data_IF_152156679593
#
_entry.id   IF_152156679593
#
_cell.length_a   1.000
_cell.length_b   1.000
_cell.length_c   1.000
_cell.angle_alpha   90.00
_cell.angle_beta   90.00
_cell.angle_gamma   90.00
#
_symmetry.space_group_name_H-M   'P 1'
#
loop_
_entity.id
_entity.type
_entity.pdbx_description
1 polymer ?
#
# COMPACT_ATOMS: atom_id res chain seq x y z
N UNK A 1 26.46 -12.63 -5.88
CA UNK A 1 25.35 -13.75 -5.41
C UNK A 1 24.91 -13.27 -3.70
N UNK A 2 25.70 -12.73 -3.10
CA UNK A 2 24.81 -12.53 -1.56
C UNK A 2 24.09 -11.39 -1.44
N UNK A 3 23.89 -10.36 -2.25
CA UNK A 3 23.33 -9.00 -2.41
C UNK A 3 21.78 -9.39 -3.08
N UNK A 4 22.15 -10.27 -4.20
CA UNK A 4 20.48 -10.25 -4.88
C UNK A 4 19.70 -11.49 -4.52
N UNK A 5 20.35 -12.46 -3.47
CA UNK A 5 19.58 -13.21 -1.99
C UNK A 5 18.68 -12.54 -1.61
N UNK A 6 19.12 -11.28 -0.74
CA UNK A 6 18.80 -10.17 0.36
C UNK A 6 17.46 -9.06 -0.51
N UNK A 7 17.78 -8.41 -1.36
CA UNK A 7 17.22 -7.67 -2.31
C UNK A 7 15.67 -9.00 -2.60
N UNK A 8 15.76 -10.19 -3.52
CA UNK A 8 14.44 -10.14 -3.49
C UNK A 8 14.14 -10.94 -2.34
N UNK A 9 14.60 -11.32 -1.08
CA UNK A 9 14.50 -12.25 -0.05
C UNK A 9 13.81 -10.84 0.98
N UNK A 10 14.32 -9.77 0.80
CA UNK A 10 13.47 -8.14 1.30
C UNK A 10 12.13 -8.21 0.59
N UNK A 11 12.36 -8.07 -0.97
CA UNK A 11 11.18 -8.03 -1.67
C UNK A 11 10.07 -8.38 -1.11
N UNK A 12 10.34 -9.62 -1.06
CA UNK A 12 8.94 -11.11 -0.74
C UNK A 12 8.54 -10.87 0.42
N UNK A 13 9.69 -10.44 1.72
CA UNK A 13 9.17 -10.59 2.63
C UNK A 13 8.27 -9.22 2.67
N UNK A 14 8.45 -7.92 2.18
CA UNK A 14 7.79 -6.71 2.42
C UNK A 14 6.35 -7.30 1.61
N UNK A 15 6.60 -7.37 0.32
CA UNK A 15 5.42 -7.77 -0.19
C UNK A 15 4.46 -8.43 0.33
N UNK A 16 4.94 -9.08 1.60
CA UNK A 16 3.63 -10.13 2.51
C UNK A 16 3.26 -9.57 3.36
N UNK A 17 4.29 -8.38 4.10
CA UNK A 17 4.40 -7.73 4.98
C UNK A 17 3.17 -6.68 4.67
N UNK A 18 3.07 -6.18 3.44
CA UNK A 18 2.36 -4.90 2.97
C UNK A 18 0.47 -5.64 2.58
N UNK A 19 0.76 -7.23 2.03
CA UNK A 19 -0.48 -7.54 1.65
C UNK A 19 -1.17 -7.59 3.24
N UNK A 20 -0.13 -8.30 4.10
CA UNK A 20 -1.23 -8.39 5.44
C UNK A 20 -1.88 -7.42 6.22
N UNK A 21 -0.92 -6.22 5.86
CA UNK A 21 -1.38 -4.77 6.60
C UNK A 21 -2.63 -4.11 5.63
N UNK A 22 -2.86 -4.48 4.22
CA UNK A 22 -3.76 -3.97 3.51
C UNK A 22 -5.26 -4.62 3.59
N UNK A 23 -4.97 -6.20 4.13
CA UNK A 23 -6.19 -6.70 4.71
C UNK A 23 -6.20 -6.52 6.37
N UNK A 24 -5.64 -5.81 7.27
CA UNK A 24 -6.24 -5.45 7.96
C UNK A 24 -6.57 -4.14 8.13
N UNK A 25 -6.41 -3.64 7.00
CA UNK A 25 -7.36 -2.21 6.70
C UNK A 25 -8.53 -2.49 6.04
N UNK A 26 -8.92 -3.66 5.04
CA UNK A 26 -9.73 -3.78 4.81
C UNK A 26 -10.70 -4.20 5.94
N UNK A 27 -10.49 -5.10 6.98
CA UNK A 27 -11.52 -5.61 8.16
C UNK A 27 -11.39 -4.07 8.75
N UNK A 28 -10.72 -3.57 8.96
CA UNK A 28 -11.13 -2.07 9.38
C UNK A 28 -11.70 -1.15 9.13
N UNK A 29 -12.27 -1.06 7.63
CA UNK A 29 -12.93 -0.30 6.81
C UNK A 29 -14.22 -1.38 6.65
N UNK A 30 -14.30 -2.38 6.64
CA UNK A 30 -15.73 -3.17 6.86
C UNK A 30 -16.64 -2.73 8.18
N UNK A 31 -15.92 -3.03 9.41
CA UNK A 31 -16.01 -2.59 10.62
C UNK A 31 -16.43 -1.22 10.77
N UNK A 32 -15.75 -0.08 10.22
CA UNK A 32 -15.99 1.31 10.64
C UNK A 32 -17.64 1.18 9.76
N UNK A 33 -17.88 0.40 8.43
CA UNK A 33 -19.45 0.92 7.56
C UNK A 33 -20.80 0.44 8.69
N UNK A 34 -19.84 -1.02 9.29
CA UNK A 34 -20.89 -1.64 10.33
C UNK A 34 -21.26 -1.25 11.77
N UNK A 35 -19.87 -0.48 12.20
CA UNK A 35 -20.32 0.08 13.41
C UNK A 35 -20.56 1.90 13.62
N UNK A 36 -20.54 2.44 12.61
CA UNK A 36 -20.44 3.64 12.36
C UNK A 36 -21.82 4.14 11.39
N UNK A 37 -23.17 3.69 11.11
CA UNK A 37 -23.91 4.02 10.28
C UNK A 37 -24.67 5.32 9.96
N UNK A 38 -24.56 5.63 11.52
CA UNK A 38 -25.00 7.09 11.19
C UNK A 38 -24.23 8.49 11.03
N UNK A 39 -22.62 8.18 10.75
CA UNK A 39 -21.59 8.97 10.37
C UNK A 39 -22.10 9.22 9.59
N UNK A 40 -21.25 11.20 8.89
CA UNK A 40 -21.51 11.93 7.76
C UNK A 40 -20.90 11.15 6.37
N UNK A 41 -21.63 11.22 5.70
CA UNK A 41 -21.47 10.91 4.08
C UNK A 41 -19.81 11.00 3.97
N UNK A 42 -19.42 12.32 4.21
CA UNK A 42 -17.97 12.80 3.97
C UNK A 42 -17.07 12.16 5.07
N UNK A 43 -16.95 11.55 5.63
CA UNK A 43 -16.48 10.71 6.77
C UNK A 43 -16.26 9.00 5.90
N UNK A 44 -17.33 8.73 5.63
CA UNK A 44 -17.65 7.72 4.42
C UNK A 44 -16.96 7.36 3.15
N UNK A 45 -17.02 8.14 3.04
CA UNK A 45 -16.45 8.34 1.47
C UNK A 45 -15.02 8.94 1.39
N UNK A 46 -14.46 9.25 2.29
CA UNK A 46 -13.16 9.25 2.21
C UNK A 46 -12.63 8.06 2.73
N UNK A 47 -13.09 7.54 3.80
CA UNK A 47 -12.51 6.11 4.34
C UNK A 47 -12.85 4.90 2.95
N UNK A 48 -13.40 5.33 1.85
CA UNK A 48 -13.64 4.46 0.79
C UNK A 48 -12.92 4.50 0.19
N UNK A 49 -12.78 5.99 0.18
CA UNK A 49 -11.55 6.24 -1.32
C UNK A 49 -10.14 5.93 -0.98
N UNK A 50 -9.65 5.89 0.93
CA UNK A 50 -8.47 5.37 1.08
C UNK A 50 -8.19 3.93 0.85
N UNK A 51 -9.59 3.23 1.28
CA UNK A 51 -9.51 1.81 1.19
C UNK A 51 -9.59 1.12 -0.36
N UNK A 52 -9.63 1.80 -1.32
CA UNK A 52 -10.17 1.92 -3.13
C UNK A 52 -8.63 1.95 -2.87
N UNK A 53 -7.86 2.91 -2.68
CA UNK A 53 -6.37 3.37 -2.94
C UNK A 53 -5.12 2.35 -2.43
N UNK A 54 -5.86 1.97 -1.29
CA UNK A 54 -5.12 0.91 -0.48
C UNK A 54 -4.61 -0.68 -1.28
N UNK A 55 -5.90 -1.16 -1.81
CA UNK A 55 -6.20 -2.29 -2.78
C UNK A 55 -5.34 -1.89 -4.25
N UNK A 56 -5.49 -1.01 -4.96
CA UNK A 56 -4.83 -0.83 -6.24
C UNK A 56 -3.63 -0.62 -5.99
N UNK A 57 -2.70 0.01 -4.89
CA UNK A 57 -1.09 0.14 -4.40
C UNK A 57 -1.03 -1.44 -4.20
N UNK A 58 -1.85 -2.25 -3.26
CA UNK A 58 -1.40 -3.47 -2.87
C UNK A 58 -1.59 -4.29 -4.19
N UNK A 59 -2.38 -4.41 -5.36
CA UNK A 59 -2.28 -4.58 -6.65
C UNK A 59 -0.65 -4.60 -7.10
N UNK A 60 -0.24 -3.50 -7.37
CA UNK A 60 0.48 -3.26 -7.86
C UNK A 60 1.61 -3.76 -7.21
N UNK A 61 2.16 -3.84 -6.01
CA UNK A 61 2.74 -4.83 -5.69
C UNK A 61 3.13 -5.91 -5.95
N UNK A 62 1.78 -6.78 -6.53
CA UNK A 62 1.82 -8.10 -6.64
C UNK A 62 2.09 -8.34 -8.34
N UNK A 63 1.86 -7.43 -9.06
CA UNK A 63 2.25 -7.34 -10.04
C UNK A 63 3.70 -7.20 -10.52
N UNK A 64 4.51 -6.46 -9.68
CA UNK A 64 5.82 -6.03 -9.06
C UNK A 64 6.53 -6.96 -8.68
N UNK A 65 6.08 -7.74 -8.01
CA UNK A 65 6.65 -9.32 -7.41
C UNK A 65 6.66 -10.44 -8.66
N UNK A 66 5.05 -10.68 -9.15
CA UNK A 66 4.96 -11.47 -10.12
C UNK A 66 6.33 -11.50 -11.51
N UNK A 67 6.37 -10.31 -11.98
CA UNK A 67 7.21 -9.84 -13.22
C UNK A 67 8.89 -10.17 -12.61
N UNK A 68 9.04 -9.40 -11.01
CA UNK A 68 10.50 -9.90 -10.59
C UNK A 68 10.74 -11.63 -10.65
N UNK A 69 9.85 -12.65 -10.43
CA UNK A 69 9.56 -13.61 -9.49
C UNK A 69 9.86 -14.53 -10.78
N UNK A 70 8.64 -14.07 -11.63
CA UNK A 70 8.11 -14.94 -12.45
C UNK A 70 8.59 -14.75 -13.62
N UNK A 71 8.21 -13.72 -14.04
CA UNK A 71 8.50 -13.43 -15.51
C UNK A 71 10.63 -13.02 -16.03
N UNK A 72 11.23 -12.19 -14.88
CA UNK A 72 12.42 -11.98 -15.09
C UNK A 72 13.16 -13.06 -14.49
N UNK A 73 12.99 -14.41 -14.36
CA UNK A 73 14.17 -15.77 -13.71
C UNK A 73 15.16 -15.90 -14.32
N UNK A 74 16.25 -14.92 -13.96
CA UNK A 74 17.51 -14.91 -14.57
C UNK A 74 18.31 -13.49 -14.77
N UNK A 75 17.04 -12.41 -15.26
CA UNK A 75 17.76 -11.33 -15.67
C UNK A 75 17.67 -10.08 -14.61
N UNK A 76 19.20 -10.05 -14.16
CA UNK A 76 19.38 -9.10 -12.63
C UNK A 76 20.07 -8.30 -13.10
N UNK A 77 20.32 -7.54 -14.32
CA UNK A 77 21.29 -6.65 -14.39
C UNK A 77 19.89 -5.08 -14.75
N UNK A 78 18.78 -5.23 -14.71
CA UNK A 78 17.63 -3.96 -14.33
C UNK A 78 17.78 -3.97 -13.01
N UNK A 79 18.14 -4.45 -11.64
CA UNK A 79 17.73 -4.18 -10.54
C UNK A 79 18.48 -2.60 -9.74
N UNK A 80 19.63 -2.86 -10.53
CA UNK A 80 20.83 -1.59 -9.76
C UNK A 80 20.16 -0.30 -10.16
N UNK A 81 19.61 -0.05 -11.68
CA UNK A 81 18.31 0.96 -11.91
C UNK A 81 17.41 1.37 -11.28
N UNK A 82 16.80 0.42 -10.49
CA UNK A 82 15.36 0.45 -10.24
C UNK A 82 15.71 0.72 -8.19
N UNK A 83 16.77 0.94 -7.39
CA UNK A 83 16.54 0.75 -6.54
C UNK A 83 16.40 2.18 -5.49
N UNK A 84 16.09 3.45 -6.81
CA UNK A 84 15.40 4.94 -5.52
C UNK A 84 14.85 5.20 -6.62
N UNK A 85 13.23 5.56 -6.22
CA UNK A 85 13.17 5.96 -4.88
C UNK A 85 11.08 5.69 -5.24
N UNK A 86 10.70 4.28 -4.73
CA UNK A 86 9.52 4.19 -4.93
C UNK A 86 8.24 3.90 -3.81
N UNK A 87 9.35 3.49 -3.09
CA UNK A 87 8.66 2.46 -1.72
C UNK A 87 8.64 3.88 -0.86
N UNK A 88 9.29 4.98 -0.61
CA UNK A 88 9.12 5.85 0.21
C UNK A 88 8.13 6.81 -0.11
N UNK A 89 7.67 7.31 -1.64
CA UNK A 89 7.10 8.42 -1.66
C UNK A 89 6.11 7.64 -1.95
N UNK A 90 5.39 6.26 -2.26
CA UNK A 90 4.32 5.71 -2.30
C UNK A 90 3.62 5.82 -0.95
N UNK A 91 3.87 5.04 0.04
CA UNK A 91 3.66 5.43 1.64
C UNK A 91 3.61 6.88 2.13
N UNK A 92 4.34 7.76 1.80
CA UNK A 92 4.89 9.26 2.24
C UNK A 92 3.42 9.80 1.54
N UNK A 93 3.10 9.97 0.51
CA UNK A 93 1.90 9.99 -0.52
C UNK A 93 0.64 9.90 -0.02
N UNK A 94 0.73 8.48 0.38
CA UNK A 94 -0.71 7.78 0.98
C UNK A 94 -0.81 8.51 2.49
N UNK A 95 -0.01 8.52 2.89
CA UNK A 95 0.04 8.63 4.88
C UNK A 95 0.10 10.50 4.81
N UNK A 96 0.59 11.18 3.59
CA UNK A 96 0.09 12.58 3.71
C UNK A 96 -1.30 13.04 3.05
N UNK A 97 -2.21 11.87 2.24
CA UNK A 97 -3.21 12.34 1.92
C UNK A 97 -4.06 12.13 3.02
N UNK A 98 -3.93 10.79 3.90
CA UNK A 98 -4.67 9.98 4.73
C UNK A 98 -4.46 11.70 5.96
N UNK A 99 -3.46 11.68 6.50
CA UNK A 99 -3.02 13.19 6.98
C UNK A 99 -3.87 14.45 7.20
N UNK A 100 -4.00 15.02 5.72
CA UNK A 100 -4.40 16.21 5.18
C UNK A 100 -6.12 15.67 5.36
N UNK A 101 -6.52 14.44 4.97
CA UNK A 101 -7.77 14.57 4.79
C UNK A 101 -8.38 14.40 6.70
N UNK A 102 -7.77 13.87 7.41
CA UNK A 102 -8.25 13.87 8.78
C UNK A 102 -7.94 15.13 9.79
N UNK A 103 -7.11 16.11 9.40
CA UNK A 103 -6.61 17.75 9.81
C UNK A 103 -7.41 18.28 9.12
N UNK A 104 -8.64 18.14 8.12
CA UNK A 104 -9.40 18.88 7.16
C UNK A 104 -10.46 18.46 7.90
N UNK A 105 -10.92 17.22 8.16
CA UNK A 105 -12.20 16.80 9.08
C UNK A 105 -12.04 17.58 10.51
N UNK A 106 -10.86 17.54 10.87
CA UNK A 106 -10.86 18.09 12.30
C UNK A 106 -10.98 19.34 12.50
N UNK A 107 -10.56 20.45 11.86
CA UNK A 107 -10.17 21.37 11.45
C UNK A 107 -11.88 22.58 11.08
N UNK A 108 -13.04 21.49 10.84
CA UNK A 108 -14.22 21.89 10.39
C UNK A 108 -15.46 21.27 11.33
N UNK A 109 -14.94 20.68 12.56
CA UNK A 109 -15.53 20.78 13.15
C UNK A 109 -15.75 21.28 14.79
#
# INVERSE_FOLDING_TARGET
MSVITKAYGALLLGSLTATFLSGMNTLQTVLYFRLYPKDSITVKASVSAVWSLDIIHTAFIWVTVWTYFIVNIGQIEKIDEIQMPELIPGAAVVTTIVTFIVHMQVTFT
#
